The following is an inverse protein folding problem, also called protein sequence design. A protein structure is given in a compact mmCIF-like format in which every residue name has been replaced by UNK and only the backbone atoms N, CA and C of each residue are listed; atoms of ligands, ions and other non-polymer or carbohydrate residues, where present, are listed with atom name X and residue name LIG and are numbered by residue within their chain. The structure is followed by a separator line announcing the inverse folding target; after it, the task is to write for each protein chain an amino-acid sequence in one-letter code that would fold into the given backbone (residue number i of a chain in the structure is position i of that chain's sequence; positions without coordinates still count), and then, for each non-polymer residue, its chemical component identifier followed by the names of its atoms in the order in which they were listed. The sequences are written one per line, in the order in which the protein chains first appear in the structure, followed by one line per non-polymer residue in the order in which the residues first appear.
data_IF_350116187980
#
_entry.id   IF_350116187980
#
_cell.length_a   1.000
_cell.length_b   1.000
_cell.length_c   1.000
_cell.angle_alpha   90.00
_cell.angle_beta   90.00
_cell.angle_gamma   90.00
#
_symmetry.space_group_name_H-M   'P 1'
#
loop_
_entity.id
_entity.type
_entity.pdbx_description
1 polymer ?
#
# COMPACT_ATOMS: atom_id res chain seq x y z
N UNK A 1 16.74 -3.47 10.97
CA UNK A 1 15.23 -3.34 11.75
C UNK A 1 14.47 -4.08 10.71
N UNK A 2 13.61 -4.98 11.77
CA UNK A 2 12.83 -6.35 10.70
C UNK A 2 11.43 -5.87 11.17
N UNK A 3 10.26 -6.30 10.02
CA UNK A 3 9.00 -6.17 9.76
C UNK A 3 8.37 -7.48 10.95
N UNK A 4 8.00 -6.94 12.31
CA UNK A 4 8.46 -8.59 13.00
C UNK A 4 6.29 -8.98 12.40
N UNK A 5 6.07 -10.01 12.10
CA UNK A 5 4.93 -10.60 11.83
C UNK A 5 4.45 -11.57 12.74
N UNK A 6 3.05 -11.63 13.08
CA UNK A 6 1.99 -12.60 13.73
C UNK A 6 1.47 -13.50 12.62
N UNK A 7 0.88 -14.93 13.30
CA UNK A 7 0.17 -16.09 12.56
C UNK A 7 -1.13 -15.42 13.00
N UNK A 8 -2.27 -15.40 12.07
CA UNK A 8 -3.26 -15.54 12.60
C UNK A 8 -4.06 -17.19 11.69
N UNK A 9 -5.04 -17.44 12.80
CA UNK A 9 -5.41 -18.39 12.20
C UNK A 9 -6.83 -18.08 11.87
N UNK A 10 -7.68 -18.50 10.37
CA UNK A 10 -8.66 -18.05 10.07
C UNK A 10 -9.86 -19.32 10.49
N UNK A 11 -10.68 -18.34 11.17
CA UNK A 11 -11.66 -18.90 11.90
C UNK A 11 -13.24 -18.91 11.14
N UNK A 12 -13.29 -17.89 9.94
CA UNK A 12 -14.86 -17.96 9.01
C UNK A 12 -15.05 -19.38 8.36
N UNK A 13 -15.72 -20.01 8.73
CA UNK A 13 -16.26 -20.89 8.22
C UNK A 13 -16.87 -21.10 6.76
N UNK A 14 -17.43 -19.44 6.55
CA UNK A 14 -18.21 -19.26 5.62
C UNK A 14 -16.62 -19.49 3.86
N UNK A 15 -15.39 -19.23 4.39
CA UNK A 15 -14.68 -19.35 3.48
C UNK A 15 -13.79 -20.68 3.53
N UNK A 16 -14.78 -21.65 3.14
CA UNK A 16 -14.35 -22.79 3.17
C UNK A 16 -12.62 -23.23 2.51
N UNK A 17 -11.78 -22.72 1.63
CA UNK A 17 -10.87 -23.41 0.86
C UNK A 17 -10.06 -22.67 2.08
N UNK A 18 -10.11 -21.57 2.68
CA UNK A 18 -9.44 -21.42 3.62
C UNK A 18 -9.22 -21.70 5.55
N UNK A 19 -10.02 -21.70 5.65
CA UNK A 19 -10.75 -22.01 7.17
C UNK A 19 -9.77 -23.30 7.86
N UNK A 20 -9.10 -23.17 8.48
CA UNK A 20 -8.09 -23.43 9.33
C UNK A 20 -6.35 -22.93 9.09
N UNK A 21 -5.92 -22.37 8.01
CA UNK A 21 -4.87 -21.48 7.49
C UNK A 21 -4.36 -20.43 8.12
N UNK A 22 -3.14 -20.36 8.91
CA UNK A 22 -2.65 -19.38 9.12
C UNK A 22 -1.96 -18.24 7.98
N UNK A 23 -2.03 -17.11 8.80
CA UNK A 23 -1.69 -15.90 7.75
C UNK A 23 -1.20 -14.60 8.60
N UNK A 24 0.07 -14.86 8.29
CA UNK A 24 1.34 -13.84 8.24
C UNK A 24 0.33 -12.20 8.38
N UNK A 25 0.74 -11.29 9.33
CA UNK A 25 -0.02 -10.06 9.54
C UNK A 25 0.97 -9.51 10.18
N UNK A 26 1.23 -8.30 9.75
CA UNK A 26 2.43 -7.38 10.92
C UNK A 26 1.66 -7.35 12.09
N UNK A 27 2.73 -7.05 13.17
CA UNK A 27 2.41 -6.88 14.21
C UNK A 27 2.92 -5.01 14.16
N UNK A 28 2.22 -3.99 14.70
CA UNK A 28 1.46 -2.40 14.56
C UNK A 28 2.15 -2.70 16.28
N UNK A 29 3.73 -1.90 15.90
CA UNK A 29 3.95 -1.17 17.34
C UNK A 29 3.43 0.06 17.84
N UNK A 30 2.20 0.89 17.25
CA UNK A 30 1.73 1.78 17.47
C UNK A 30 1.31 2.73 16.03
N UNK A 31 0.88 4.42 16.71
CA UNK A 31 0.68 4.85 15.61
C UNK A 31 1.72 6.18 15.89
N UNK A 32 2.62 6.86 14.99
CA UNK A 32 3.41 7.40 14.98
C UNK A 32 2.75 8.94 14.25
N UNK A 33 2.59 10.28 15.19
CA UNK A 33 1.96 11.16 14.83
C UNK A 33 2.86 12.29 14.37
N UNK A 34 2.47 13.68 13.84
CA UNK A 34 3.37 14.64 13.34
C UNK A 34 4.48 15.06 14.79
N UNK A 35 4.32 15.11 15.75
CA UNK A 35 5.34 15.26 16.90
C UNK A 35 6.00 14.44 16.92
N UNK A 36 6.10 13.37 16.68
CA UNK A 36 6.75 11.76 16.73
C UNK A 36 7.74 12.06 16.01
N UNK A 37 6.98 11.91 14.69
CA UNK A 37 7.94 12.21 13.52
C UNK A 37 8.75 13.22 13.57
N UNK A 38 8.53 14.46 13.64
CA UNK A 38 9.38 15.42 13.65
C UNK A 38 9.95 15.26 14.80
N UNK A 39 10.30 14.64 16.00
CA UNK A 39 11.33 14.64 17.04
C UNK A 39 12.47 13.53 16.50
N UNK A 40 11.64 12.14 15.59
CA UNK A 40 12.30 11.48 14.72
C UNK A 40 13.36 11.95 13.83
N UNK A 41 12.86 12.51 13.24
CA UNK A 41 13.79 14.00 11.73
C UNK A 41 14.62 14.23 12.79
N UNK A 42 14.20 15.14 13.59
CA UNK A 42 15.52 15.61 14.24
C UNK A 42 16.54 14.85 14.93
N UNK A 43 16.49 13.77 15.27
CA UNK A 43 17.65 12.64 15.13
C UNK A 43 18.14 12.42 14.28
N UNK A 44 18.40 12.49 13.16
CA UNK A 44 19.05 12.37 11.98
C UNK A 44 19.67 13.50 11.65
N UNK A 45 20.18 14.31 12.88
CA UNK A 45 21.18 15.80 12.33
C UNK A 45 20.72 16.64 11.20
N UNK A 46 19.07 16.87 11.22
CA UNK A 46 18.31 17.70 10.51
C UNK A 46 18.86 19.29 11.13
N UNK A 47 19.44 20.21 10.35
CA UNK A 47 19.78 21.50 10.60
C UNK A 47 18.54 22.26 10.96
N UNK A 48 17.15 21.68 10.70
CA UNK A 48 15.97 22.29 11.52
C UNK A 48 15.79 22.18 12.77
N UNK A 49 14.90 23.00 13.96
CA UNK A 49 14.60 22.61 14.41
C UNK A 49 13.14 21.91 14.56
N UNK A 50 12.75 21.21 15.60
CA UNK A 50 11.54 19.94 15.51
C UNK A 50 10.26 21.46 15.66
N UNK A 51 10.52 22.55 15.93
CA UNK A 51 9.11 23.32 15.70
C UNK A 51 9.08 23.61 14.28
N UNK A 52 9.84 23.88 13.55
CA UNK A 52 10.12 24.00 12.42
C UNK A 52 9.50 22.59 11.27
N UNK A 53 10.09 21.71 11.15
CA UNK A 53 9.67 20.91 10.88
C UNK A 53 8.11 20.07 11.37
N UNK A 54 7.67 20.50 12.36
CA UNK A 54 6.19 20.36 12.49
C UNK A 54 5.16 21.03 11.80
N UNK A 55 5.99 22.81 11.86
CA UNK A 55 5.19 23.49 11.16
C UNK A 55 5.23 23.32 9.41
N UNK A 56 6.59 23.22 8.94
CA UNK A 56 6.32 22.73 7.13
C UNK A 56 5.57 21.47 7.40
N UNK A 57 5.58 20.02 7.76
CA UNK A 57 4.68 19.09 7.81
C UNK A 57 3.63 19.44 7.72
N UNK A 58 2.92 20.49 8.93
CA UNK A 58 1.43 21.04 9.09
C UNK A 58 1.10 21.76 8.00
N UNK A 59 2.05 22.50 7.02
CA UNK A 59 1.85 23.29 6.07
C UNK A 59 1.50 22.13 4.93
N UNK A 60 2.14 21.43 4.88
CA UNK A 60 2.27 20.87 3.44
C UNK A 60 0.98 19.85 3.55
N UNK A 61 0.29 19.10 4.57
CA UNK A 61 -1.01 18.41 4.60
C UNK A 61 -1.95 19.40 3.99
N UNK A 62 -1.84 20.89 5.14
CA UNK A 62 -2.87 21.92 4.37
C UNK A 62 -3.01 22.13 2.90
N UNK A 63 -1.64 22.50 2.00
CA UNK A 63 -1.47 22.43 0.80
C UNK A 63 -1.83 21.85 0.15
N UNK A 64 -1.83 20.23 0.49
CA UNK A 64 -2.13 19.04 -0.39
C UNK A 64 -3.75 19.13 -0.35
N UNK A 65 -4.43 19.27 0.77
CA UNK A 65 -5.35 19.16 0.90
C UNK A 65 -6.36 20.20 -0.09
N UNK A 66 -5.46 21.87 0.00
CA UNK A 66 -6.14 22.48 -0.75
C UNK A 66 -6.10 22.02 -2.40
N UNK A 67 -5.11 22.09 -2.85
CA UNK A 67 -4.70 21.34 -4.46
C UNK A 67 -5.60 20.41 -4.75
N UNK A 68 -5.76 19.49 -4.09
CA UNK A 68 -6.59 18.49 -4.35
C UNK A 68 -7.93 18.56 -4.38
N UNK A 69 -8.43 19.55 -3.41
CA UNK A 69 -10.24 19.91 -3.41
C UNK A 69 -10.09 20.79 -4.50
N UNK A 70 -8.86 21.61 -5.06
CA UNK A 70 -8.88 22.19 -6.59
C UNK A 70 -8.75 22.02 -7.85
N UNK A 71 -8.85 19.95 -7.51
CA UNK A 71 -8.73 19.35 -8.85
C UNK A 71 -7.31 19.15 -8.89
N UNK A 72 -6.22 19.20 -8.39
CA UNK A 72 -5.12 19.12 -8.97
C UNK A 72 -4.50 17.90 -8.38
N UNK A 73 -3.68 17.08 -8.75
CA UNK A 73 -2.98 15.95 -8.37
C UNK A 73 -1.75 16.40 -7.62
N UNK A 74 -1.25 16.21 -6.65
CA UNK A 74 0.02 16.29 -5.68
C UNK A 74 0.87 15.17 -6.35
N UNK A 75 1.67 15.16 -6.29
CA UNK A 75 2.98 14.04 -6.44
C UNK A 75 4.42 14.81 -5.66
N UNK A 76 4.29 13.91 -4.44
CA UNK A 76 5.89 14.10 -4.01
C UNK A 76 6.58 12.71 -4.20
N UNK A 77 7.52 13.42 -4.89
CA UNK A 77 8.77 12.07 -5.39
C UNK A 77 9.04 10.83 -4.15
N UNK A 78 8.84 10.21 -4.68
CA UNK A 78 9.29 8.78 -3.45
C UNK A 78 8.77 8.39 -2.42
N UNK A 79 7.44 9.22 -1.92
CA UNK A 79 6.46 8.87 -1.45
C UNK A 79 5.10 8.76 -2.13
N UNK A 80 4.73 9.44 -3.14
CA UNK A 80 3.40 9.29 -3.83
C UNK A 80 2.05 10.74 -4.10
N UNK A 81 1.52 9.83 -4.61
CA UNK A 81 0.79 10.40 -5.68
C UNK A 81 -0.95 10.47 -4.83
N UNK A 82 -0.73 12.22 -4.76
CA UNK A 82 -2.31 12.49 -3.84
C UNK A 82 -3.38 12.73 -4.93
N UNK A 83 -4.18 12.40 -4.86
CA UNK A 83 -5.57 12.70 -5.47
C UNK A 83 -7.21 12.74 -5.28
N UNK A 84 -7.78 13.79 -5.58
CA UNK A 84 -9.32 13.50 -5.14
C UNK A 84 -10.17 12.00 -5.78
N UNK A 85 -10.75 11.35 -4.59
CA UNK A 85 -11.79 10.18 -5.51
C UNK A 85 -13.03 10.70 -4.95
N UNK A 86 -13.61 10.31 -5.64
CA UNK A 86 -15.76 10.64 -5.44
C UNK A 86 -16.81 9.25 -5.32
N UNK A 87 -17.09 8.94 -4.42
CA UNK A 87 -18.11 8.22 -4.14
C UNK A 87 -19.46 8.19 -4.62
N UNK A 88 -19.73 7.89 -5.55
CA UNK A 88 -20.74 8.38 -6.33
C UNK A 88 -22.12 7.58 -6.79
N UNK A 89 -22.93 7.04 -6.68
CA UNK A 89 -24.08 6.40 -7.03
C UNK A 89 -24.20 6.61 -8.98
N UNK A 90 -24.58 5.25 -9.46
CA UNK A 90 -24.32 6.15 -10.89
C UNK A 90 -25.83 6.49 -11.61
N UNK A 91 -25.91 7.58 -12.24
CA UNK A 91 -26.71 8.43 -12.98
C UNK A 91 -27.66 7.63 -13.63
N UNK A 92 -29.09 7.58 -14.55
CA UNK A 92 -29.65 7.14 -15.17
C UNK A 92 -30.46 9.24 -15.73
N UNK A 93 -29.21 9.48 -16.85
CA UNK A 93 -29.93 10.93 -17.53
C UNK A 93 -31.18 10.99 -18.18
N UNK A 94 -32.30 9.98 -18.06
CA UNK A 94 -33.39 10.00 -18.78
C UNK A 94 -34.07 11.24 -18.15
N UNK A 95 -35.14 11.98 -18.82
CA UNK A 95 -36.29 12.88 -18.70
C UNK A 95 -37.06 12.32 -17.25
N UNK A 96 -37.35 13.07 -16.58
CA UNK A 96 -37.74 13.02 -15.23
C UNK A 96 -37.03 12.27 -14.13
N UNK A 97 -35.81 11.82 -14.21
CA UNK A 97 -35.00 11.17 -13.28
C UNK A 97 -35.16 11.70 -12.04
N UNK A 98 -35.44 10.66 -10.69
CA UNK A 98 -34.69 11.46 -9.43
C UNK A 98 -33.43 11.09 -9.48
N UNK A 99 -32.79 12.29 -8.46
CA UNK A 99 -31.37 11.49 -8.52
C UNK A 99 -31.60 12.03 -6.71
N UNK A 100 -30.66 10.99 -6.51
CA UNK A 100 -30.39 10.62 -5.11
C UNK A 100 -29.17 10.84 -4.59
N UNK A 101 -28.82 11.01 -3.71
CA UNK A 101 -27.81 11.00 -2.54
C UNK A 101 -26.60 9.54 -2.58
N UNK A 102 -25.63 9.58 -2.58
CA UNK A 102 -24.72 8.34 -2.71
C UNK A 102 -24.84 7.52 -1.30
N UNK A 103 -24.72 5.76 -2.13
CA UNK A 103 -24.90 5.18 -0.95
C UNK A 103 -24.03 5.23 0.56
N UNK A 104 -24.67 5.15 1.08
CA UNK A 104 -23.78 5.19 2.50
C UNK A 104 -23.47 6.38 3.30
N UNK A 105 -23.42 7.26 2.89
CA UNK A 105 -23.43 8.83 3.64
C UNK A 105 -24.78 9.65 3.55
N UNK A 106 -25.59 9.51 4.57
CA UNK A 106 -26.57 10.16 5.06
C UNK A 106 -25.86 11.68 5.13
N UNK A 107 -26.16 12.52 4.11
CA UNK A 107 -25.96 14.40 4.41
C UNK A 107 -27.02 14.71 4.66
N UNK A 108 -26.57 15.72 5.51
CA UNK A 108 -27.88 16.57 6.31
C UNK A 108 -28.26 17.37 5.19
N UNK A 109 -29.63 18.23 5.76
CA UNK A 109 -30.29 18.96 4.78
C UNK A 109 -29.35 20.75 4.47
N UNK A 110 -28.49 20.85 5.61
CA UNK A 110 -28.10 22.13 5.44
C UNK A 110 -26.58 21.58 4.70
N UNK A 111 -25.63 20.30 4.91
CA UNK A 111 -24.54 20.04 3.93
C UNK A 111 -25.07 20.08 2.48
N UNK A 112 -26.69 19.80 2.37
CA UNK A 112 -27.02 19.50 0.92
C UNK A 112 -27.07 20.97 -0.13
N UNK A 113 -27.30 21.67 1.11
CA UNK A 113 -28.16 22.90 0.38
C UNK A 113 -26.29 24.08 0.28
N UNK A 114 -25.73 23.56 1.14
CA UNK A 114 -23.94 24.23 1.10
C UNK A 114 -23.53 23.49 -0.15
N UNK A 115 -23.63 22.36 -0.67
CA UNK A 115 -23.09 21.36 -1.68
C UNK A 115 -24.34 21.30 -2.91
N UNK A 116 -25.04 21.88 -3.68
CA UNK A 116 -25.77 21.30 -4.29
C UNK A 116 -25.61 20.01 -5.36
N UNK A 117 -24.52 20.29 -5.78
CA UNK A 117 -23.67 19.76 -6.86
C UNK A 117 -23.65 18.41 -6.02
N UNK A 118 -23.45 18.07 -4.88
CA UNK A 118 -23.77 16.36 -4.10
C UNK A 118 -24.68 15.87 -4.34
N UNK A 119 -26.14 16.48 -4.31
CA UNK A 119 -27.20 15.97 -4.58
C UNK A 119 -27.41 15.63 -6.16
N UNK A 120 -27.16 16.81 -7.02
CA UNK A 120 -27.45 16.77 -8.28
C UNK A 120 -26.63 15.57 -9.12
N UNK A 121 -25.39 15.01 -9.12
CA UNK A 121 -24.52 14.03 -8.96
C UNK A 121 -24.73 12.98 -8.63
N UNK A 122 -25.45 12.52 -7.05
CA UNK A 122 -25.45 11.41 -6.48
C UNK A 122 -24.21 11.04 -5.51
N UNK A 123 -23.14 12.21 -5.61
CA UNK A 123 -22.06 12.35 -4.77
C UNK A 123 -22.07 11.70 -3.36
N UNK A 124 -21.82 10.79 -3.17
CA UNK A 124 -21.61 10.22 -1.36
C UNK A 124 -20.48 10.69 -0.86
N UNK A 125 -19.10 10.69 -1.17
CA UNK A 125 -18.17 10.97 -0.50
C UNK A 125 -16.93 11.00 -1.40
N UNK A 126 -16.88 12.27 -0.86
CA UNK A 126 -15.06 13.16 -1.21
C UNK A 126 -13.97 12.10 -0.32
N UNK A 127 -13.17 11.42 -0.89
CA UNK A 127 -11.67 11.19 0.02
C UNK A 127 -10.42 11.67 -1.26
N UNK A 128 -9.55 11.59 -0.17
CA UNK A 128 -7.80 11.37 -0.79
C UNK A 128 -7.12 10.46 -0.97
N UNK A 129 -7.10 9.76 -1.70
CA UNK A 129 -6.41 8.54 -2.23
C UNK A 129 -4.60 8.87 -2.51
N UNK A 130 -3.81 8.16 -1.71
CA UNK A 130 -2.87 7.75 -2.16
C UNK A 130 -1.90 6.79 -3.02
N UNK A 131 -1.57 6.94 -4.28
CA UNK A 131 -0.95 6.04 -4.95
C UNK A 131 0.62 6.08 -4.50
N UNK A 132 1.24 4.89 -3.65
CA UNK A 132 2.92 5.01 -3.94
C UNK A 132 3.85 5.41 -4.69
N UNK A 133 5.21 5.83 -4.71
CA UNK A 133 5.40 6.06 -6.15
C UNK A 133 7.12 5.97 -5.20
N UNK A 134 8.01 5.76 -6.57
CA UNK A 134 9.72 5.63 -6.19
C UNK A 134 10.19 5.04 -5.24
N UNK A 135 10.85 5.52 -3.92
CA UNK A 135 11.11 4.32 -2.96
C UNK A 135 9.75 3.54 -1.88
N UNK A 136 8.71 4.31 -1.71
CA UNK A 136 7.49 3.43 -1.36
C UNK A 136 6.68 2.82 -2.32
N UNK A 137 7.29 2.45 -3.74
CA UNK A 137 6.49 1.22 -4.28
C UNK A 137 6.65 -0.12 -3.21
N UNK A 138 5.62 -0.82 -4.19
CA UNK A 138 5.70 -2.52 -3.32
C UNK A 138 6.87 -3.30 -4.07
N UNK A 139 7.43 -2.79 -4.91
CA UNK A 139 8.73 -3.65 -5.63
C UNK A 139 10.33 -2.99 -4.68
N UNK A 140 10.43 -1.99 -4.27
CA UNK A 140 11.10 -0.94 -3.58
C UNK A 140 10.90 -1.60 -2.12
N UNK A 141 9.72 -1.33 -1.45
CA UNK A 141 9.55 -2.17 -0.03
C UNK A 141 9.34 -3.79 0.03
N UNK A 142 9.36 -4.39 -0.92
CA UNK A 142 9.93 -5.79 -0.99
C UNK A 142 11.35 -6.07 -0.72
N UNK A 143 12.27 -5.01 -1.53
CA UNK A 143 13.61 -5.35 -1.74
C UNK A 143 14.24 -4.98 -0.49
N UNK A 144 13.42 -4.36 0.88
CA UNK A 144 14.47 -3.62 1.70
C UNK A 144 13.95 -3.62 2.83
N UNK A 145 12.39 -4.72 3.00
CA UNK A 145 12.15 -5.31 4.27
C UNK A 145 12.46 -6.54 4.55
N UNK A 146 12.69 -6.40 5.76
CA UNK A 146 13.26 -8.07 6.28
C UNK A 146 12.32 -8.12 7.29
N UNK A 147 11.93 -9.54 7.15
CA UNK A 147 10.69 -9.51 7.72
C UNK A 147 11.38 -11.13 8.89
N UNK A 148 10.55 -10.70 10.11
CA UNK A 148 10.83 -11.97 11.27
C UNK A 148 9.60 -12.26 12.03
N UNK A 149 9.55 -13.18 12.61
CA UNK A 149 8.21 -13.47 13.24
C UNK A 149 8.38 -12.99 15.04
N UNK A 150 7.16 -12.44 15.22
CA UNK A 150 7.46 -12.27 16.82
C UNK A 150 7.76 -13.45 17.65
N UNK A 151 8.29 -13.11 18.80
CA UNK A 151 8.77 -13.98 19.94
C UNK A 151 7.77 -15.37 19.80
N UNK A 152 6.13 -14.56 20.27
CA UNK A 152 5.14 -15.28 20.46
C UNK A 152 4.74 -16.89 19.52
N UNK A 153 4.65 -16.02 17.98
CA UNK A 153 4.77 -17.10 16.56
C UNK A 153 5.63 -17.59 16.48
N UNK A 154 6.73 -17.48 16.18
CA UNK A 154 7.79 -18.32 16.68
C UNK A 154 7.53 -19.65 17.93
N UNK A 155 7.57 -19.22 19.11
CA UNK A 155 7.04 -20.16 19.95
C UNK A 155 5.51 -21.29 19.89
N UNK A 156 4.55 -20.59 19.00
CA UNK A 156 3.46 -21.25 18.61
C UNK A 156 4.05 -21.95 17.14
N UNK A 157 4.67 -21.91 16.63
CA UNK A 157 5.48 -22.44 15.25
C UNK A 157 6.08 -23.76 15.91
N UNK A 158 7.22 -23.36 16.85
CA UNK A 158 7.73 -25.04 17.40
C UNK A 158 6.94 -25.59 18.55
N UNK A 159 5.61 -25.12 19.20
CA UNK A 159 4.62 -25.77 19.53
C UNK A 159 4.12 -26.70 18.82
N UNK A 160 3.84 -26.27 17.09
CA UNK A 160 2.75 -26.67 15.96
C UNK A 160 3.78 -28.01 15.62
N UNK A 161 4.72 -27.79 15.15
CA UNK A 161 5.59 -28.64 14.28
C UNK A 161 6.70 -28.92 14.41
N UNK A 162 6.87 -28.75 15.92
CA UNK A 162 7.84 -29.41 16.55
C UNK A 162 9.42 -28.57 16.52
N UNK A 163 10.51 -28.94 16.95
CA UNK A 163 12.24 -28.08 17.48
C UNK A 163 12.30 -27.69 15.33
N UNK A 164 12.35 -28.58 14.74
CA UNK A 164 12.87 -27.90 13.28
C UNK A 164 12.87 -26.51 12.44
N UNK A 165 11.46 -25.63 13.00
CA UNK A 165 11.35 -24.59 12.14
C UNK A 165 12.20 -23.36 12.74
N UNK A 166 12.87 -23.61 13.51
CA UNK A 166 14.15 -22.57 13.98
C UNK A 166 15.16 -21.85 13.22
N UNK A 167 15.07 -20.68 12.84
CA UNK A 167 16.22 -20.10 11.53
C UNK A 167 15.55 -20.69 10.22
N UNK A 168 14.37 -19.98 9.83
CA UNK A 168 14.69 -20.29 8.45
C UNK A 168 15.20 -18.99 7.83
N UNK A 169 16.28 -19.77 7.10
CA UNK A 169 16.81 -18.93 5.51
C UNK A 169 15.45 -18.64 5.02
N UNK A 170 15.56 -17.50 4.43
CA UNK A 170 14.62 -16.83 2.94
C UNK A 170 14.17 -18.25 2.30
N UNK A 171 13.36 -18.48 1.89
CA UNK A 171 12.59 -19.59 1.13
C UNK A 171 12.82 -18.31 -0.59
N UNK A 172 13.92 -19.21 -1.35
CA UNK A 172 14.46 -19.09 -2.19
C UNK A 172 13.04 -19.15 -3.36
N UNK A 173 13.14 -18.32 -4.04
CA UNK A 173 12.20 -18.57 -5.32
C UNK A 173 12.38 -19.80 -5.87
N UNK A 174 10.64 -19.93 -5.86
CA UNK A 174 10.35 -21.09 -6.81
C UNK A 174 10.95 -21.59 -8.21
N UNK A 175 11.97 -22.43 -7.96
CA UNK A 175 12.62 -23.35 -9.36
C UNK A 175 11.48 -23.67 -10.46
N UNK A 176 11.76 -23.21 -11.36
CA UNK A 176 10.85 -23.33 -12.21
C UNK A 176 11.68 -24.56 -13.37
N UNK A 177 11.36 -25.95 -13.04
CA UNK A 177 11.34 -26.59 -13.67
C UNK A 177 11.87 -26.45 -15.12
N UNK A 178 12.91 -26.65 -15.41
CA UNK A 178 13.39 -27.08 -16.76
C UNK A 178 13.74 -28.42 -17.06
N UNK A 179 12.53 -28.33 -17.97
CA UNK A 179 11.75 -29.53 -18.94
C UNK A 179 13.31 -30.10 -20.08
N UNK A 180 14.23 -31.39 -19.95
CA UNK A 180 14.99 -31.39 -20.80
C UNK A 180 14.57 -32.00 -21.93
N UNK A 181 15.38 -31.56 -23.05
CA UNK A 181 15.35 -32.08 -24.50
C UNK A 181 16.24 -31.53 -25.22
N UNK A 182 17.11 -33.10 -25.44
CA UNK A 182 18.33 -32.96 -26.19
C UNK A 182 17.98 -32.99 -27.57
N UNK A 183 18.85 -32.60 -28.26
CA UNK A 183 19.11 -32.51 -29.69
C UNK A 183 20.09 -32.03 -30.51
N UNK A 184 20.90 -32.50 -31.29
CA UNK A 184 22.39 -32.63 -31.56
C UNK A 184 22.10 -31.73 -32.98
N UNK A 185 22.79 -31.04 -33.49
CA UNK A 185 23.59 -30.75 -34.36
C UNK A 185 24.67 -30.11 -34.26
N UNK A 186 25.88 -30.33 -34.99
CA UNK A 186 27.07 -29.78 -35.29
C UNK A 186 26.86 -29.21 -36.48
N UNK A 187 27.55 -27.97 -37.01
CA UNK A 187 28.74 -27.62 -37.83
C UNK A 187 29.97 -26.28 -37.81
N UNK A 188 30.71 -26.57 -38.28
CA UNK A 188 31.62 -25.74 -38.57
C UNK A 188 31.10 -24.95 -39.62
N UNK A 189 31.87 -23.47 -39.44
CA UNK A 189 32.67 -22.48 -40.52
C UNK A 189 32.82 -21.44 -40.24
N UNK A 190 34.39 -20.65 -40.46
CA UNK A 190 34.89 -20.18 -40.83
C UNK A 190 34.22 -18.65 -41.58
N UNK A 191 34.98 -17.72 -41.02
CA UNK A 191 36.49 -16.90 -40.82
C UNK A 191 35.73 -16.00 -42.18
N UNK A 192 36.74 -14.35 -41.92
CA UNK A 192 37.00 -13.57 -42.70
C UNK A 192 36.04 -12.30 -43.34
N UNK A 193 35.98 -11.50 -42.86
CA UNK A 193 37.41 -10.89 -42.80
C UNK A 193 37.02 -8.75 -43.13
N UNK A 194 37.72 -7.61 -42.43
CA UNK A 194 38.09 -6.90 -43.33
C UNK A 194 37.14 -5.84 -44.45
N UNK A 195 37.47 -4.49 -43.55
CA UNK A 195 37.21 -3.62 -44.40
C UNK A 195 36.23 -2.50 -44.42
N UNK A 196 37.20 -1.44 -44.35
CA UNK A 196 36.73 0.55 -44.13
C UNK A 196 35.90 0.63 -43.25
#
# INVERSE_FOLDING_TARGET
MALELNLTKNTNEQLEGTLGKYYARVEYKGTIGVKELAAHMHQHNTAFSKGIVMGVLGDMVDCIKHLVLDGYTVKIDDLGIFKASVDANGLTLERGSKISAGRGVQRTDEELQANPAAQQFAVGDVKIIMQATGNTTIENMNSEAKLSFTSKTKAMVKSLIGSEASDGENPSTPSQGGGSQQGGGSNDNENLGDGD
#
